data_IF_636051314492
#
_entry.id   IF_636051314492
#
_cell.length_a   1.000
_cell.length_b   1.000
_cell.length_c   1.000
_cell.angle_alpha   90.00
_cell.angle_beta   90.00
_cell.angle_gamma   90.00
#
_symmetry.space_group_name_H-M   'P 1'
#
loop_
_entity.id
_entity.type
_entity.pdbx_description
1 polymer ?
#
# COMPACT_ATOMS: atom_id res chain seq x y z
N UNK A 1 -36.28 -29.29 -20.76
CA UNK A 1 -34.80 -29.96 -20.21
C UNK A 1 -33.55 -29.50 -21.13
N UNK A 2 -33.66 -28.35 -21.67
CA UNK A 2 -32.94 -27.37 -22.39
C UNK A 2 -32.17 -26.03 -21.20
N UNK A 3 -33.12 -25.52 -20.40
CA UNK A 3 -32.81 -24.86 -19.32
C UNK A 3 -31.95 -25.04 -18.22
N UNK A 4 -31.98 -26.48 -18.00
CA UNK A 4 -30.97 -26.90 -16.91
C UNK A 4 -29.64 -27.59 -17.66
N UNK A 5 -29.82 -27.72 -18.45
CA UNK A 5 -28.69 -27.94 -19.38
C UNK A 5 -27.54 -26.48 -19.71
N UNK A 6 -28.42 -25.47 -20.05
CA UNK A 6 -27.93 -23.94 -19.83
C UNK A 6 -27.30 -23.39 -18.67
N UNK A 7 -28.43 -23.50 -17.72
CA UNK A 7 -27.49 -23.32 -16.04
C UNK A 7 -26.63 -23.73 -15.83
N UNK A 8 -26.62 -24.88 -15.86
CA UNK A 8 -25.45 -26.07 -15.52
C UNK A 8 -24.08 -25.77 -16.48
N UNK A 9 -24.00 -25.29 -17.57
CA UNK A 9 -23.33 -24.34 -17.96
C UNK A 9 -22.65 -23.34 -17.93
N UNK A 10 -23.46 -22.13 -17.40
CA UNK A 10 -23.02 -21.36 -16.77
C UNK A 10 -22.71 -20.97 -15.41
N UNK A 11 -23.25 -22.21 -14.82
CA UNK A 11 -22.29 -22.22 -12.88
C UNK A 11 -21.23 -22.72 -13.26
N UNK A 12 -21.13 -23.83 -14.39
CA UNK A 12 -19.31 -24.02 -14.55
C UNK A 12 -18.82 -23.18 -14.99
N UNK A 13 -19.21 -22.07 -16.10
CA UNK A 13 -18.09 -21.14 -16.18
C UNK A 13 -17.99 -19.95 -15.51
N UNK A 14 -18.75 -19.68 -14.59
CA UNK A 14 -18.58 -18.80 -13.27
C UNK A 14 -17.69 -19.29 -12.22
N UNK A 15 -18.02 -20.80 -11.69
CA UNK A 15 -16.70 -21.29 -10.91
C UNK A 15 -15.47 -21.48 -11.84
N UNK A 16 -15.53 -21.66 -13.07
CA UNK A 16 -14.18 -21.36 -13.51
C UNK A 16 -13.45 -19.99 -13.86
N UNK A 17 -14.34 -19.24 -14.13
CA UNK A 17 -13.43 -18.01 -13.85
C UNK A 17 -13.07 -17.91 -12.35
N UNK A 18 -14.50 -17.65 -11.49
CA UNK A 18 -13.82 -17.72 -10.00
C UNK A 18 -12.44 -18.28 -9.83
N UNK A 19 -12.35 -20.04 -9.95
CA UNK A 19 -11.09 -20.60 -10.07
C UNK A 19 -9.86 -19.73 -10.64
N UNK A 20 -10.20 -19.27 -11.52
CA UNK A 20 -8.84 -18.45 -12.53
C UNK A 20 -8.35 -17.21 -11.42
N UNK A 21 -9.20 -16.45 -11.05
CA UNK A 21 -8.77 -15.48 -10.24
C UNK A 21 -8.66 -15.90 -9.17
N UNK A 22 -8.66 -16.52 -8.28
CA UNK A 22 -7.92 -17.11 -7.32
C UNK A 22 -6.62 -17.52 -7.76
N UNK A 23 -6.19 -18.36 -8.29
CA UNK A 23 -5.56 -18.91 -8.70
C UNK A 23 -4.19 -17.59 -9.47
N UNK A 24 -5.19 -16.74 -9.94
CA UNK A 24 -3.86 -15.63 -10.58
C UNK A 24 -3.36 -14.78 -9.14
N UNK A 25 -4.62 -14.74 -8.10
CA UNK A 25 -4.23 -13.84 -6.48
C UNK A 25 -3.18 -14.82 -6.12
N UNK A 26 -3.17 -16.24 -6.32
CA UNK A 26 -2.08 -17.11 -5.46
C UNK A 26 -1.06 -16.95 -5.83
N UNK A 27 -0.80 -17.19 -7.44
CA UNK A 27 0.17 -16.59 -8.29
C UNK A 27 1.18 -15.42 -7.90
N UNK A 28 0.03 -14.35 -7.78
CA UNK A 28 0.90 -12.57 -7.40
C UNK A 28 1.45 -13.09 -5.98
N UNK A 29 0.89 -13.62 -5.44
CA UNK A 29 1.16 -13.30 -3.84
C UNK A 29 2.42 -14.51 -4.11
N UNK A 30 2.40 -15.78 -4.02
CA UNK A 30 3.36 -16.49 -4.59
C UNK A 30 5.10 -15.59 -4.95
N UNK A 31 4.51 -14.98 -6.10
CA UNK A 31 5.78 -13.76 -6.86
C UNK A 31 5.97 -12.61 -5.82
N UNK A 32 5.19 -12.29 -4.64
CA UNK A 32 5.41 -11.28 -3.70
C UNK A 32 6.06 -11.90 -2.94
N UNK A 33 6.32 -12.96 -2.39
CA UNK A 33 6.95 -13.73 -1.38
C UNK A 33 8.05 -14.17 -1.58
N UNK A 34 8.56 -14.35 -2.99
CA UNK A 34 9.90 -14.45 -3.66
C UNK A 34 10.61 -13.57 -4.37
N UNK A 35 10.05 -11.87 -3.11
CA UNK A 35 11.26 -11.06 -3.69
C UNK A 35 12.74 -11.47 -2.89
N UNK A 36 13.95 -11.19 -4.04
CA UNK A 36 14.87 -10.84 -3.58
C UNK A 36 15.28 -9.76 -2.46
N UNK A 37 15.25 -10.34 -1.51
CA UNK A 37 15.89 -9.17 -0.28
C UNK A 37 16.96 -8.59 -0.19
N UNK A 38 17.91 -7.63 -0.62
CA UNK A 38 19.01 -7.23 -1.20
C UNK A 38 19.20 -6.19 0.26
N UNK A 39 19.94 -6.88 1.11
CA UNK A 39 20.63 -5.69 2.88
C UNK A 39 21.48 -5.32 2.12
N UNK A 40 21.83 -4.11 2.45
CA UNK A 40 22.59 -2.88 2.03
C UNK A 40 23.65 -2.66 3.53
N UNK A 41 24.28 -3.44 4.23
CA UNK A 41 25.21 -3.26 4.64
C UNK A 41 26.51 -2.48 4.81
N UNK A 42 26.63 -1.85 3.87
CA UNK A 42 27.22 -0.54 4.17
C UNK A 42 26.83 0.67 4.29
N UNK A 43 25.75 0.81 3.91
CA UNK A 43 24.15 1.88 4.11
C UNK A 43 24.22 1.55 6.03
N UNK A 44 23.49 0.39 6.49
CA UNK A 44 23.15 0.47 7.87
C UNK A 44 25.13 0.73 8.47
N UNK A 45 26.09 0.30 8.44
CA UNK A 45 27.08 0.82 9.08
C UNK A 45 27.37 2.37 8.83
N UNK A 46 26.83 3.35 7.73
CA UNK A 46 26.97 4.45 7.63
C UNK A 46 26.12 4.91 8.85
N UNK A 47 24.74 4.45 8.88
CA UNK A 47 23.86 4.79 9.35
C UNK A 47 24.20 4.77 10.93
N UNK A 48 24.87 3.75 11.39
CA UNK A 48 25.19 3.54 12.97
C UNK A 48 26.39 4.72 13.54
N UNK A 49 27.36 5.09 12.14
CA UNK A 49 27.90 6.13 12.65
C UNK A 49 27.37 7.73 12.71
N UNK A 50 26.27 7.67 11.35
CA UNK A 50 25.58 9.35 11.79
C UNK A 50 24.92 9.03 13.18
N UNK A 51 24.03 7.75 13.56
CA UNK A 51 23.20 8.02 14.12
C UNK A 51 23.88 8.25 16.31
N UNK A 52 25.34 7.38 15.86
CA UNK A 52 26.06 7.79 17.21
C UNK A 52 27.09 9.19 16.95
N UNK A 53 27.24 9.85 15.83
CA UNK A 53 27.56 11.34 15.82
C UNK A 53 26.23 12.23 16.34
N UNK A 54 25.20 11.83 16.11
CA UNK A 54 24.00 12.86 16.87
C UNK A 54 23.61 12.58 17.98
N UNK A 55 24.43 11.43 18.48
CA UNK A 55 24.08 10.95 19.99
C UNK A 55 22.68 10.16 19.96
N UNK A 56 22.18 9.66 19.17
CA UNK A 56 21.10 8.65 18.54
C UNK A 56 21.78 7.32 19.01
N UNK A 57 21.19 6.31 19.80
CA UNK A 57 22.15 4.72 20.07
C UNK A 57 20.56 4.07 19.48
N UNK A 58 21.15 2.80 18.45
CA UNK A 58 20.12 2.11 17.16
C UNK A 58 20.94 0.64 17.85
N UNK A 59 19.99 -0.15 18.77
CA UNK A 59 20.56 -1.52 18.72
C UNK A 59 20.57 -2.17 17.50
N UNK A 60 19.76 -2.34 16.49
CA UNK A 60 20.18 -2.74 15.54
C UNK A 60 19.33 -1.85 14.25
N UNK A 61 19.95 -2.17 13.40
CA UNK A 61 19.79 -1.40 11.91
C UNK A 61 19.62 -2.49 10.65
N UNK A 62 18.66 -2.29 10.14
CA UNK A 62 18.21 -3.13 8.56
C UNK A 62 18.04 -2.41 7.52
N UNK A 63 18.75 -2.37 6.66
CA UNK A 63 18.85 -1.74 5.49
C UNK A 63 18.43 -2.62 4.30
N UNK A 64 17.05 -2.55 4.15
CA UNK A 64 16.41 -3.04 2.56
C UNK A 64 16.23 -2.29 1.40
N UNK A 65 17.03 -3.11 0.33
CA UNK A 65 16.76 -2.35 -1.27
C UNK A 65 15.76 -3.04 -1.66
N UNK A 66 14.54 -2.10 -1.63
CA UNK A 66 13.03 -2.97 -2.61
C UNK A 66 13.17 -3.27 -4.24
N UNK A 67 12.84 -4.21 -4.66
CA UNK A 67 12.76 -4.30 -6.59
C UNK A 67 12.28 -3.08 -7.00
N UNK A 68 11.70 -1.96 -6.47
CA UNK A 68 11.15 -1.22 -7.05
C UNK A 68 12.54 0.01 -7.31
N UNK A 69 13.34 -0.08 -6.27
CA UNK A 69 14.58 0.65 -5.75
C UNK A 69 14.09 1.41 -4.32
N UNK A 70 13.51 1.63 -4.26
CA UNK A 70 13.20 2.18 -2.99
C UNK A 70 13.75 1.73 -1.62
N UNK A 71 14.02 2.85 -0.71
CA UNK A 71 14.78 1.88 0.68
C UNK A 71 13.56 2.10 1.57
N UNK A 72 14.11 1.09 2.29
CA UNK A 72 13.39 0.50 3.67
C UNK A 72 14.47 0.62 4.85
N UNK A 73 14.26 0.99 5.80
CA UNK A 73 15.50 1.38 6.96
C UNK A 73 14.26 0.88 8.73
N UNK A 74 14.73 -0.47 8.61
CA UNK A 74 14.38 -0.84 10.20
C UNK A 74 15.03 -0.23 11.35
N UNK A 75 14.49 0.28 12.32
CA UNK A 75 15.59 0.75 13.35
C UNK A 75 15.00 -0.24 14.63
N UNK A 76 15.63 -0.63 15.39
CA UNK A 76 15.77 -0.97 16.76
C UNK A 76 16.30 -0.36 18.04
N UNK A 77 16.08 0.50 19.16
CA UNK A 77 16.20 0.88 20.23
C UNK A 77 15.84 0.50 21.27
N UNK A 78 16.04 1.08 22.33
CA UNK A 78 16.25 1.37 23.50
C UNK A 78 14.73 2.48 23.74
N UNK A 79 13.88 2.01 24.40
CA UNK A 79 12.67 2.59 25.32
C UNK A 79 12.90 3.98 24.85
N UNK A 80 11.68 5.14 24.23
CA UNK A 80 11.65 6.42 24.00
C UNK A 80 11.75 6.87 25.35
N UNK A 81 12.36 7.84 25.86
CA UNK A 81 12.06 8.82 27.19
C UNK A 81 10.92 9.74 26.54
N UNK A 82 10.97 10.02 25.40
CA UNK A 82 9.66 11.52 24.58
C UNK A 82 8.99 10.35 23.61
N UNK A 83 7.84 10.90 23.30
CA UNK A 83 6.97 10.33 22.39
C UNK A 83 7.28 11.02 21.19
N UNK A 84 7.41 9.88 20.45
CA UNK A 84 8.05 10.45 18.75
C UNK A 84 9.47 10.93 19.03
N UNK A 85 10.29 10.49 19.43
CA UNK A 85 11.63 10.78 19.14
C UNK A 85 12.24 10.09 17.63
N UNK A 86 11.66 8.79 17.52
CA UNK A 86 11.59 8.45 16.39
C UNK A 86 11.05 9.53 14.96
N UNK A 87 10.25 10.32 14.83
CA UNK A 87 10.03 11.22 13.85
C UNK A 87 11.30 12.27 14.12
N UNK A 88 11.19 13.16 15.31
CA UNK A 88 11.71 13.91 15.50
C UNK A 88 13.65 14.31 15.56
N UNK A 89 13.66 13.00 16.03
CA UNK A 89 15.45 12.66 16.35
C UNK A 89 15.79 11.94 15.06
N UNK A 90 15.43 10.71 14.73
CA UNK A 90 15.86 9.58 13.58
C UNK A 90 15.93 10.18 12.46
N UNK A 91 13.99 10.28 12.16
CA UNK A 91 14.37 10.85 10.62
C UNK A 91 15.15 12.00 9.85
N UNK A 92 14.86 13.08 10.70
CA UNK A 92 16.13 13.72 10.14
C UNK A 92 17.65 13.51 10.06
N UNK A 93 18.80 12.72 10.96
CA UNK A 93 19.69 12.30 10.60
C UNK A 93 19.93 11.11 9.75
N UNK A 94 18.87 10.73 9.32
CA UNK A 94 18.85 9.37 8.71
C UNK A 94 18.75 10.18 7.20
N UNK A 95 18.01 10.68 6.97
CA UNK A 95 17.37 11.71 5.63
C UNK A 95 18.58 12.43 5.39
N UNK A 96 19.62 13.11 6.07
CA UNK A 96 20.31 13.85 5.90
C UNK A 96 21.55 12.75 5.52
N UNK A 97 22.12 11.92 6.38
CA UNK A 97 22.92 10.62 5.88
C UNK A 97 23.08 10.19 4.16
N UNK A 98 21.43 9.74 4.28
CA UNK A 98 21.22 9.01 3.29
C UNK A 98 20.89 10.02 1.82
N UNK A 99 20.91 11.60 1.81
CA UNK A 99 20.20 12.51 1.05
C UNK A 99 18.85 11.99 0.05
N UNK A 100 18.09 11.08 1.23
CA UNK A 100 16.63 11.01 0.81
C UNK A 100 15.70 11.21 2.04
N UNK A 101 14.39 11.85 1.72
CA UNK A 101 13.83 12.31 2.63
C UNK A 101 12.63 10.90 2.66
N UNK A 102 12.74 10.72 4.22
CA UNK A 102 12.41 9.37 5.07
C UNK A 102 11.05 9.79 5.73
N UNK A 103 9.92 8.85 5.96
CA UNK A 103 8.66 8.80 6.85
C UNK A 103 8.73 7.31 7.37
N UNK A 104 7.88 7.62 8.63
CA UNK A 104 7.52 6.87 9.07
C UNK A 104 6.31 5.72 8.77
N UNK A 105 6.66 4.47 8.54
CA UNK A 105 5.82 3.53 7.47
C UNK A 105 4.24 3.38 8.82
N UNK A 106 4.53 3.59 9.65
CA UNK A 106 3.79 2.99 10.91
C UNK A 106 3.43 4.46 11.66
N UNK A 107 2.02 4.07 12.29
CA UNK A 107 1.93 5.01 13.14
C UNK A 107 1.96 4.71 14.59
N UNK A 108 2.26 3.46 14.92
CA UNK A 108 2.38 3.13 15.99
C UNK A 108 3.51 3.48 16.98
N UNK A 109 3.15 3.44 18.32
CA UNK A 109 3.95 4.09 19.16
C UNK A 109 4.24 3.25 20.61
N UNK A 110 4.69 2.49 21.10
CA UNK A 110 5.13 1.94 22.72
C UNK A 110 5.57 3.06 23.70
N UNK A 111 5.77 3.76 22.85
CA UNK A 111 6.39 4.73 24.25
C UNK A 111 5.94 4.62 25.77
N UNK A 112 4.57 4.11 25.94
CA UNK A 112 3.86 3.89 27.34
C UNK A 112 4.18 2.84 28.01
N UNK A 113 4.82 1.87 27.19
CA UNK A 113 5.14 0.53 27.77
C UNK A 113 6.26 0.35 27.70
N UNK A 114 7.26 0.83 28.18
CA UNK A 114 8.76 0.92 28.38
C UNK A 114 8.94 -0.71 27.29
N UNK A 115 8.83 -0.93 26.54
CA UNK A 115 9.01 -1.74 25.42
C UNK A 115 10.29 -1.05 25.08
N UNK A 116 10.83 -2.20 24.11
CA UNK A 116 12.12 -2.19 22.99
C UNK A 116 11.30 -0.97 21.97
N UNK A 117 11.67 -0.25 21.33
CA UNK A 117 11.23 0.34 20.79
C UNK A 117 11.70 -0.05 18.70
N UNK A 118 11.02 -0.54 17.76
CA UNK A 118 11.12 -0.71 16.63
C UNK A 118 10.04 -0.08 15.71
N UNK A 119 10.97 0.39 14.68
CA UNK A 119 10.19 1.16 13.58
C UNK A 119 10.83 1.43 12.32
N UNK A 120 9.97 1.34 11.45
CA UNK A 120 10.45 1.28 10.18
C UNK A 120 9.84 2.43 9.10
N UNK A 121 11.23 3.07 8.45
CA UNK A 121 11.40 3.99 7.55
C UNK A 121 10.97 3.81 6.08
N UNK A 122 9.95 4.28 5.61
CA UNK A 122 10.20 4.27 3.97
C UNK A 122 10.55 6.06 3.61
N UNK A 123 10.70 5.81 2.11
CA UNK A 123 11.01 6.59 0.86
C UNK A 123 10.10 7.75 1.45
N UNK A 124 10.09 8.85 1.71
CA UNK A 124 9.12 10.03 1.87
C UNK A 124 8.22 10.39 0.67
N UNK A 125 6.97 10.40 0.35
CA UNK A 125 5.73 10.61 -0.95
C UNK A 125 6.44 11.90 -1.47
N UNK A 126 6.82 12.16 -2.51
CA UNK A 126 7.38 13.65 -3.21
C UNK A 126 6.29 14.61 -3.29
N UNK A 127 5.04 13.52 -3.54
CA UNK A 127 3.83 14.20 -3.70
C UNK A 127 2.56 13.91 -3.12
N UNK A 128 1.64 14.26 -2.89
CA UNK A 128 0.38 13.94 -2.23
C UNK A 128 -0.98 14.32 -3.07
N UNK A 129 -1.74 13.14 -3.33
CA UNK A 129 -2.65 12.98 -4.61
C UNK A 129 -4.22 13.51 -3.50
N UNK A 130 -5.31 14.53 -3.94
CA UNK A 130 -5.71 14.48 -2.68
C UNK A 130 -7.02 14.74 -4.31
N UNK A 131 -8.34 13.83 -4.19
CA UNK A 131 -9.50 13.48 -4.82
C UNK A 131 -10.61 14.11 -4.10
N UNK A 132 -11.43 14.79 -5.03
CA UNK A 132 -12.47 15.14 -5.03
C UNK A 132 -13.81 14.48 -5.78
N UNK A 133 -14.44 14.21 -5.91
CA UNK A 133 -15.78 14.02 -6.69
C UNK A 133 -17.51 14.67 -6.76
N UNK A 134 -17.43 15.26 -8.09
CA UNK A 134 -18.38 15.90 -8.19
C UNK A 134 -19.64 14.66 -8.60
N UNK A 135 -20.60 14.55 -8.82
CA UNK A 135 -21.63 13.33 -9.27
C UNK A 135 -22.73 14.80 -9.88
N UNK A 136 -23.19 14.38 -11.25
CA UNK A 136 -24.31 14.59 -11.30
C UNK A 136 -24.70 13.56 -12.14
N UNK A 137 -26.84 13.57 -11.91
CA UNK A 137 -26.99 12.36 -12.46
C UNK A 137 -27.99 13.19 -13.75
N UNK A 138 -28.15 12.14 -14.86
CA UNK A 138 -29.32 12.82 -15.69
C UNK A 138 -30.75 12.32 -15.47
N UNK A 139 -31.30 13.74 -15.56
CA UNK A 139 -32.81 14.07 -15.43
C UNK A 139 -33.62 13.03 -15.69
N UNK A 140 -34.39 12.38 -14.41
CA UNK A 140 -35.72 11.08 -14.44
C UNK A 140 -34.61 9.66 -13.93
N UNK A 141 -33.28 10.42 -13.40
CA UNK A 141 -33.09 8.99 -13.28
C UNK A 141 -32.03 9.36 -11.20
N UNK A 142 -32.14 8.10 -10.81
CA UNK A 142 -31.74 7.40 -9.13
C UNK A 142 -30.22 7.53 -9.01
N UNK A 143 -29.78 7.09 -10.49
CA UNK A 143 -28.70 6.65 -10.17
C UNK A 143 -27.82 6.98 -11.36
N UNK A 144 -26.36 7.28 -11.34
CA UNK A 144 -25.27 7.51 -12.18
C UNK A 144 -24.98 6.41 -12.92
N UNK A 145 -24.94 5.94 -14.25
CA UNK A 145 -23.98 5.40 -14.75
C UNK A 145 -22.75 4.51 -14.27
N UNK A 146 -22.18 5.97 -14.22
CA UNK A 146 -20.86 5.82 -13.58
C UNK A 146 -20.48 5.45 -11.94
N UNK A 147 -19.38 5.02 -11.89
CA UNK A 147 -18.87 4.75 -10.87
C UNK A 147 -17.12 4.64 -10.60
N UNK A 148 -16.75 5.28 -9.51
CA UNK A 148 -15.69 5.67 -9.45
C UNK A 148 -14.85 4.93 -7.94
N UNK A 149 -13.72 4.65 -7.82
CA UNK A 149 -12.67 4.59 -7.17
C UNK A 149 -11.67 5.37 -6.91
N UNK A 150 -11.26 5.60 -5.86
CA UNK A 150 -9.47 5.98 -5.38
C UNK A 150 -8.92 5.78 -3.71
N UNK A 151 -8.23 5.14 -3.52
CA UNK A 151 -7.18 4.75 -2.73
C UNK A 151 -6.16 4.99 -2.75
N UNK A 152 -4.88 4.81 -1.62
CA UNK A 152 -4.10 4.51 -1.38
C UNK A 152 -3.57 2.66 -1.73
N UNK A 153 -2.56 2.80 -2.56
CA UNK A 153 -2.17 1.33 -2.74
C UNK A 153 -0.61 1.17 -1.88
N UNK A 154 -0.19 -0.02 -1.86
CA UNK A 154 0.91 -0.26 -1.44
C UNK A 154 1.98 0.41 -1.90
N UNK A 155 3.55 1.26 -1.53
CA UNK A 155 4.90 1.49 -2.44
C UNK A 155 4.51 3.04 -2.55
N UNK A 156 3.63 4.18 -1.83
CA UNK A 156 3.30 5.80 -2.43
C UNK A 156 2.50 5.35 -3.71
N UNK A 157 1.90 4.67 -4.61
CA UNK A 157 0.94 4.96 -5.53
C UNK A 157 -0.66 5.00 -5.33
N UNK A 158 -0.85 6.18 -5.56
CA UNK A 158 -2.14 6.57 -5.47
C UNK A 158 -3.20 5.89 -6.74
N UNK A 159 -4.08 5.20 -6.88
CA UNK A 159 -5.09 4.68 -7.85
C UNK A 159 -6.26 5.51 -7.59
N UNK A 160 -6.90 6.16 -9.06
CA UNK A 160 -7.85 6.90 -9.80
C UNK A 160 -8.48 6.00 -10.42
N UNK A 161 -9.44 5.54 -10.26
CA UNK A 161 -10.05 4.89 -11.36
C UNK A 161 -11.52 5.45 -11.40
N UNK A 162 -11.90 5.43 -12.97
CA UNK A 162 -13.44 6.25 -13.30
C UNK A 162 -14.02 5.38 -14.19
N UNK A 163 -15.17 4.25 -14.05
CA UNK A 163 -15.76 3.64 -15.43
C UNK A 163 -17.28 3.68 -15.23
N UNK A 164 -16.93 4.72 -16.93
CA UNK A 164 -18.51 4.78 -17.68
C UNK A 164 -19.69 3.31 -18.04
N UNK A 165 -20.61 3.36 -17.26
CA UNK A 165 -21.60 2.30 -17.41
C UNK A 165 -22.42 2.44 -18.68
N UNK A 166 -22.34 1.78 -19.63
CA UNK A 166 -22.79 2.07 -20.69
C UNK A 166 -24.45 2.06 -20.53
N UNK A 167 -25.06 2.91 -20.87
CA UNK A 167 -26.59 3.19 -21.00
C UNK A 167 -26.51 3.89 -19.80
N UNK A 168 -28.17 3.92 -18.87
CA UNK A 168 -28.63 4.63 -18.29
C UNK A 168 -29.07 4.23 -16.92
N UNK A 169 -29.09 4.42 -16.01
CA UNK A 169 -29.70 3.51 -14.66
C UNK A 169 -29.13 2.48 -14.05
N UNK A 170 -29.67 1.98 -13.51
CA UNK A 170 -29.16 0.17 -12.65
C UNK A 170 -28.63 -0.13 -13.20
N UNK A 171 -28.91 -0.45 -14.98
CA UNK A 171 -27.88 -1.42 -15.16
C UNK A 171 -26.43 -1.24 -15.91
N UNK A 172 -26.56 0.30 -16.02
CA UNK A 172 -25.35 1.26 -16.84
C UNK A 172 -24.41 0.68 -14.98
N UNK A 173 -24.89 1.37 -13.98
CA UNK A 173 -24.56 1.38 -12.57
C UNK A 173 -23.74 -0.43 -12.01
N UNK A 174 -24.51 -1.04 -12.29
CA UNK A 174 -24.11 -2.29 -11.61
C UNK A 174 -23.15 -2.86 -12.67
N UNK A 175 -22.70 -2.60 -13.73
CA UNK A 175 -21.64 -2.66 -14.98
C UNK A 175 -20.32 -2.01 -14.06
N UNK A 176 -20.45 -1.03 -14.75
CA UNK A 176 -19.58 -0.04 -13.75
C UNK A 176 -18.96 -0.47 -12.13
N UNK A 177 -19.58 -0.72 -11.38
CA UNK A 177 -19.11 -1.00 -9.81
C UNK A 177 -18.42 -2.39 -10.44
N UNK A 178 -19.42 -3.21 -10.94
CA UNK A 178 -18.86 -4.42 -11.00
C UNK A 178 -17.25 -3.99 -11.66
N UNK A 179 -16.69 -3.68 -12.94
CA UNK A 179 -15.83 -2.95 -13.21
C UNK A 179 -14.74 -2.27 -11.85
N UNK A 180 -14.99 -1.49 -11.20
CA UNK A 180 -14.48 -0.99 -10.08
C UNK A 180 -14.37 -2.12 -8.77
N UNK A 181 -14.85 -2.78 -8.67
CA UNK A 181 -14.99 -3.80 -7.34
C UNK A 181 -14.37 -4.84 -8.42
N UNK A 182 -13.67 -5.10 -9.24
CA UNK A 182 -12.31 -6.09 -9.86
C UNK A 182 -11.31 -4.90 -9.40
N UNK A 183 -11.17 -3.63 -9.44
CA UNK A 183 -9.61 -3.05 -9.61
C UNK A 183 -9.32 -2.97 -8.31
N UNK A 184 -10.83 -2.80 -7.57
CA UNK A 184 -10.27 -2.90 -6.12
C UNK A 184 -9.35 -4.01 -5.24
N UNK A 185 -9.69 -5.52 -5.39
CA UNK A 185 -8.86 -6.40 -5.23
C UNK A 185 -7.40 -6.97 -5.70
#
# INVERSE_FOLDING_TARGET
DMSWRNRFVEERQLIGQQFKGVSEVVGKMAEELNVDITYDVDLENELYVALDKAGLSAKNIMVVQQENGGLEITIEKSPCYNRESCTNDYIPVISEAVGIKFMKKSTGCNYQKGEECSFTLVEANQYTAMTRVAKVMKEGNTLSGDTYSFMEIKDSQYLIALSDGMGTGDKAHRQSSATITMLEK
#
